data_IF_403584372140
#
_entry.id   IF_403584372140
#
_cell.length_a   1.000
_cell.length_b   1.000
_cell.length_c   1.000
_cell.angle_alpha   90.00
_cell.angle_beta   90.00
_cell.angle_gamma   90.00
#
_symmetry.space_group_name_H-M   'P 1'
#
loop_
_entity.id
_entity.type
_entity.pdbx_description
1 polymer ?
#
# COMPACT_ATOMS: atom_id res chain seq x y z
N UNK A 1 1.98 -13.29 -1.28
CA UNK A 1 0.70 -12.46 -1.70
C UNK A 1 0.86 -11.94 -3.08
N UNK A 2 -0.40 -11.30 -3.25
CA UNK A 2 -0.23 -10.76 -4.87
C UNK A 2 -0.48 -9.53 -4.78
N UNK A 3 0.49 -8.75 -5.63
CA UNK A 3 0.60 -7.11 -5.39
C UNK A 3 -1.09 -6.87 -6.61
N UNK A 4 -1.86 -6.07 -6.14
CA UNK A 4 -3.17 -5.81 -7.26
C UNK A 4 -2.94 -4.60 -7.49
N UNK A 5 -2.01 -3.62 -7.14
CA UNK A 5 -2.15 -2.15 -7.84
C UNK A 5 -0.87 -1.47 -7.37
N UNK A 6 -0.22 -1.06 -8.14
CA UNK A 6 1.27 -0.12 -8.03
C UNK A 6 2.32 -0.62 -7.56
N UNK A 7 3.19 0.12 -6.80
CA UNK A 7 4.77 -0.80 -6.88
C UNK A 7 5.06 -0.92 -4.87
N UNK A 8 5.05 -2.27 -5.05
CA UNK A 8 5.42 -2.01 -3.60
C UNK A 8 7.08 -2.34 -3.45
N UNK A 9 7.63 -1.49 -2.22
CA UNK A 9 9.14 -1.29 -1.86
C UNK A 9 9.54 -1.64 -0.51
N UNK A 10 10.43 -2.05 0.03
CA UNK A 10 10.63 -2.39 0.78
C UNK A 10 10.99 -0.69 1.90
N UNK A 11 10.63 -1.18 3.49
CA UNK A 11 10.79 -0.11 4.06
C UNK A 11 10.13 0.60 4.66
N UNK A 12 8.79 0.01 4.12
CA UNK A 12 7.08 1.03 3.90
C UNK A 12 6.31 0.17 5.02
N UNK A 13 5.34 1.08 5.77
CA UNK A 13 4.45 1.24 6.55
C UNK A 13 3.45 0.06 6.23
N UNK A 14 2.97 -0.26 6.40
CA UNK A 14 1.42 -1.56 6.15
C UNK A 14 0.45 -1.27 6.74
N UNK A 15 -0.26 -0.74 6.15
CA UNK A 15 -1.76 -0.92 6.83
C UNK A 15 -2.72 -1.80 6.39
N UNK A 16 -3.80 -1.90 7.60
CA UNK A 16 -5.26 -2.71 7.16
C UNK A 16 -6.15 -1.57 6.80
N UNK A 17 -6.79 -1.55 6.29
CA UNK A 17 -8.26 -0.64 6.30
C UNK A 17 -9.37 -1.38 7.66
N UNK A 18 -9.89 -0.70 8.33
CA UNK A 18 -11.01 -0.90 9.77
C UNK A 18 -11.57 -0.14 9.34
N UNK A 19 -12.95 -0.08 8.10
CA UNK A 19 -13.54 1.02 7.89
C UNK A 19 -13.14 1.58 6.91
N UNK A 20 -13.28 3.12 7.50
CA UNK A 20 -12.35 4.05 6.31
C UNK A 20 -11.26 4.44 7.50
N UNK A 21 -10.72 3.92 8.12
CA UNK A 21 -9.47 4.30 8.29
C UNK A 21 -8.10 3.72 8.52
N UNK A 22 -7.22 3.79 8.07
CA UNK A 22 -6.53 3.00 7.83
C UNK A 22 -5.04 2.83 9.90
N UNK A 23 -5.14 1.51 10.10
CA UNK A 23 -4.98 0.95 11.08
C UNK A 23 -3.11 0.42 10.80
N UNK A 24 -2.31 1.07 10.77
CA UNK A 24 -0.78 0.28 11.49
C UNK A 24 -0.79 -1.48 11.44
N UNK A 25 -0.47 -2.19 10.80
CA UNK A 25 -0.32 -3.19 11.25
C UNK A 25 0.96 -3.84 11.16
N UNK A 26 2.42 -3.03 10.45
CA UNK A 26 3.31 -3.12 10.72
C UNK A 26 4.41 -2.46 9.68
N UNK A 27 5.67 -3.12 9.32
CA UNK A 27 6.73 -2.67 8.66
C UNK A 27 7.02 -3.56 7.27
N UNK A 28 6.66 -3.28 6.05
CA UNK A 28 7.42 -4.02 5.07
C UNK A 28 9.06 -4.25 5.09
N UNK A 29 9.65 -5.74 5.43
CA UNK A 29 10.76 -5.78 5.44
C UNK A 29 11.68 -6.07 4.45
N UNK A 30 10.98 -7.20 3.93
CA UNK A 30 11.41 -7.63 2.80
C UNK A 30 10.57 -8.13 1.36
N UNK A 31 10.99 -8.23 0.48
CA UNK A 31 10.27 -9.12 -0.92
C UNK A 31 10.85 -9.83 -1.79
N UNK A 32 10.90 -11.12 -1.72
CA UNK A 32 11.23 -12.33 -2.62
C UNK A 32 10.44 -12.42 -3.63
N UNK A 33 11.23 -12.51 -4.85
CA UNK A 33 10.37 -13.28 -5.58
C UNK A 33 11.32 -14.15 -6.09
N UNK A 34 10.20 -15.84 -6.38
CA UNK A 34 11.05 -16.91 -6.69
C UNK A 34 12.26 -17.05 -6.30
N UNK A 35 12.39 -16.68 -5.24
CA UNK A 35 13.61 -17.67 -4.39
C UNK A 35 14.82 -16.31 -4.03
N UNK A 36 14.35 -15.04 -4.95
CA UNK A 36 15.35 -13.85 -4.83
C UNK A 36 15.02 -12.92 -4.18
N UNK A 37 15.78 -12.11 -3.30
CA UNK A 37 15.38 -10.40 -2.95
C UNK A 37 15.69 -9.77 -3.94
N UNK A 38 14.33 -8.91 -3.39
CA UNK A 38 14.19 -7.60 -4.86
C UNK A 38 13.97 -6.65 -3.84
N UNK A 39 14.54 -5.36 -4.64
CA UNK A 39 13.61 -3.89 -3.86
C UNK A 39 12.25 -3.67 -4.06
N UNK A 40 11.54 -3.95 -5.48
CA UNK A 40 10.74 -3.73 -5.11
C UNK A 40 9.96 -4.80 -6.15
N UNK A 41 8.38 -4.74 -5.92
CA UNK A 41 7.74 -6.08 -7.13
C UNK A 41 5.99 -4.46 -7.63
N UNK A 42 5.76 -5.05 -8.35
CA UNK A 42 4.42 -4.67 -9.34
C UNK A 42 3.78 -5.53 -9.37
N UNK A 43 2.39 -4.63 -9.79
CA UNK A 43 0.98 -5.22 -10.12
C UNK A 43 1.15 -6.42 -11.23
N UNK A 44 0.50 -7.60 -10.29
CA UNK A 44 0.38 -8.88 -11.15
C UNK A 44 1.36 -10.03 -10.68
N UNK A 45 1.77 -9.44 -10.11
CA UNK A 45 3.10 -10.51 -9.66
C UNK A 45 2.73 -10.96 -8.18
N UNK A 46 2.99 -11.89 -8.12
CA UNK A 46 3.32 -12.70 -6.97
C UNK A 46 4.38 -12.68 -5.99
N UNK A 47 4.49 -12.11 -5.02
CA UNK A 47 6.19 -12.41 -4.00
C UNK A 47 5.51 -12.76 -2.95
N UNK A 48 6.98 -13.23 -2.05
CA UNK A 48 6.81 -13.55 -0.70
C UNK A 48 7.24 -12.30 0.03
N UNK A 49 6.24 -11.66 0.70
CA UNK A 49 6.79 -10.50 1.41
C UNK A 49 6.78 -10.45 3.22
N UNK A 50 8.05 -10.16 3.80
CA UNK A 50 8.49 -9.91 5.56
C UNK A 50 7.33 -8.89 5.60
N UNK A 51 6.55 -9.24 7.07
CA UNK A 51 6.21 -7.66 7.54
C UNK A 51 6.41 -7.90 8.77
N UNK A 52 7.13 -6.78 9.34
CA UNK A 52 7.73 -6.61 10.89
C UNK A 52 6.60 -6.35 11.62
N UNK A 53 6.16 -6.79 12.56
CA UNK A 53 5.45 -6.31 13.64
C UNK A 53 3.50 -7.53 13.67
N UNK A 54 3.23 -8.19 12.52
CA UNK A 54 1.93 -8.51 12.99
C UNK A 54 1.82 -10.05 12.79
N UNK A 55 1.14 -10.63 12.99
CA UNK A 55 1.09 -12.57 13.22
C UNK A 55 -0.13 -12.93 12.84
N UNK A 56 0.22 -13.55 11.62
CA UNK A 56 -0.81 -13.96 10.45
C UNK A 56 -1.79 -15.08 11.48
N UNK A 57 -3.48 -14.78 11.25
CA UNK A 57 -4.10 -15.38 11.97
C UNK A 57 -4.29 -14.38 13.39
N UNK A 58 -4.04 -13.53 13.78
CA UNK A 58 -4.49 -12.50 15.04
C UNK A 58 -4.64 -11.21 14.66
N UNK A 59 -3.34 -10.78 13.59
CA UNK A 59 -3.34 -9.21 13.47
C UNK A 59 -3.85 -8.70 11.88
N UNK A 60 -3.35 -9.96 11.18
CA UNK A 60 -3.83 -10.30 9.47
C UNK A 60 -4.42 -11.62 9.61
N UNK A 61 -4.97 -12.05 8.51
CA UNK A 61 -5.25 -12.77 8.57
C UNK A 61 -5.45 -12.95 6.37
N UNK A 62 -5.28 -14.67 6.62
CA UNK A 62 -5.46 -14.87 4.51
C UNK A 62 -6.62 -14.58 4.24
N UNK A 63 -6.22 -13.38 2.75
CA UNK A 63 -7.45 -12.54 2.11
C UNK A 63 -7.31 -11.42 2.75
N UNK A 64 -6.83 -10.85 3.92
CA UNK A 64 -6.71 -9.58 4.16
C UNK A 64 -6.72 -8.60 2.88
N UNK A 65 -6.64 -7.43 2.71
CA UNK A 65 -6.34 -6.30 1.58
C UNK A 65 -5.41 -5.17 2.67
N UNK A 66 -3.68 -5.63 2.04
CA UNK A 66 -3.24 -4.68 2.73
C UNK A 66 -2.51 -3.43 2.11
N UNK A 67 -2.26 -2.56 2.69
CA UNK A 67 -2.16 -1.10 1.76
C UNK A 67 -0.57 -0.62 1.98
N UNK A 68 0.26 0.32 1.49
CA UNK A 68 1.05 1.30 2.18
C UNK A 68 0.66 2.03 2.47
N UNK A 69 1.13 2.47 3.72
CA UNK A 69 0.82 4.21 4.33
C UNK A 69 0.98 4.86 3.82
N UNK A 70 0.31 5.73 2.47
CA UNK A 70 0.61 7.28 2.45
C UNK A 70 0.37 8.53 3.16
N UNK A 71 1.46 9.31 3.75
CA UNK A 71 0.90 10.59 4.32
C UNK A 71 0.25 11.24 3.57
N UNK A 72 -1.11 11.76 4.24
CA UNK A 72 -1.29 12.82 3.87
C UNK A 72 -0.27 13.99 2.75
N UNK A 73 0.39 14.76 3.24
CA UNK A 73 1.23 15.59 2.29
C UNK A 73 1.88 15.11 1.60
N UNK A 74 1.99 13.33 1.50
CA UNK A 74 2.68 13.03 0.00
C UNK A 74 1.26 12.59 -0.88
N UNK A 75 0.35 12.22 -0.52
CA UNK A 75 -1.09 11.87 -1.22
C UNK A 75 -1.15 13.28 -2.02
N UNK A 76 -0.84 14.53 -1.18
CA UNK A 76 -1.86 15.83 -2.06
C UNK A 76 -0.44 16.43 -3.49
N UNK A 77 0.81 15.99 -2.95
CA UNK A 77 1.33 16.12 -4.11
C UNK A 77 1.74 15.32 -5.06
N UNK A 78 1.79 13.75 -4.34
CA UNK A 78 0.97 13.33 -5.60
C UNK A 78 -0.41 13.51 -6.72
N UNK A 79 -1.07 14.05 -6.06
CA UNK A 79 -2.18 14.10 -6.44
C UNK A 79 -2.32 15.29 -7.49
N UNK A 80 -1.90 16.67 -6.80
CA UNK A 80 -1.72 17.61 -7.59
C UNK A 80 -0.35 18.21 -8.24
N UNK A 81 0.81 17.59 -8.06
CA UNK A 81 1.67 17.95 -9.07
C UNK A 81 2.46 16.79 -9.72
N UNK A 82 2.19 15.88 -9.22
CA UNK A 82 2.59 14.40 -9.92
C UNK A 82 1.86 13.64 -10.49
N UNK A 83 1.09 13.71 -10.78
CA UNK A 83 -0.13 13.04 -11.51
C UNK A 83 -0.03 12.46 -12.37
N UNK A 84 0.36 13.27 -13.63
CA UNK A 84 1.26 13.02 -14.91
C UNK A 84 2.12 12.56 -14.95
N UNK A 85 3.14 12.66 -14.08
CA UNK A 85 4.36 11.67 -14.07
C UNK A 85 4.28 10.10 -13.60
N UNK A 86 3.08 9.73 -12.91
CA UNK A 86 2.79 8.70 -12.42
C UNK A 86 2.34 7.63 -13.28
N UNK A 87 2.93 5.98 -13.12
CA UNK A 87 1.94 4.99 -14.14
C UNK A 87 0.90 4.90 -14.15
N UNK A 88 0.16 4.52 -14.95
CA UNK A 88 -1.03 4.26 -14.71
C UNK A 88 -1.89 3.56 -13.33
N UNK A 89 -1.02 2.53 -13.43
CA UNK A 89 -1.28 1.16 -12.22
C UNK A 89 -1.37 2.32 -10.82
N UNK A 90 0.03 3.29 -10.86
CA UNK A 90 0.27 3.57 -9.38
C UNK A 90 -0.53 4.40 -9.36
N UNK A 91 -1.03 5.06 -10.30
CA UNK A 91 -2.41 6.29 -10.28
C UNK A 91 -3.72 5.72 -9.85
N UNK A 92 -3.62 4.29 -9.89
CA UNK A 92 -4.77 3.90 -9.83
C UNK A 92 -4.99 3.30 -8.66
N UNK A 93 -4.26 2.95 -7.95
CA UNK A 93 -3.88 2.71 -6.59
C UNK A 93 -3.83 3.78 -5.46
N UNK A 94 -3.19 4.86 -6.29
CA UNK A 94 -3.31 6.56 -5.32
C UNK A 94 -4.81 6.86 -5.26
N UNK A 95 -5.63 6.40 -6.79
CA UNK A 95 -7.01 7.10 -6.47
C UNK A 95 -7.73 6.06 -5.58
N UNK A 96 -7.87 5.08 -5.68
CA UNK A 96 -8.18 4.06 -4.71
C UNK A 96 -8.05 4.22 -3.24
N UNK A 97 -6.70 4.71 -2.93
CA UNK A 97 -6.11 5.02 -1.67
C UNK A 97 -6.57 6.32 -1.05
N UNK A 98 -6.95 7.55 -2.12
CA UNK A 98 -7.77 8.58 -1.63
C UNK A 98 -9.66 8.44 -1.87
N UNK A 99 -9.89 7.61 -2.03
CA UNK A 99 -11.19 7.01 -2.23
C UNK A 99 -11.96 6.53 -0.98
N UNK A 100 -10.42 5.87 -0.23
CA UNK A 100 -10.90 4.93 1.01
C UNK A 100 -10.98 5.80 2.03
N UNK A 101 -9.98 6.96 2.28
CA UNK A 101 -9.94 7.64 3.16
C UNK A 101 -10.93 8.49 2.73
N UNK A 102 -11.87 9.56 1.81
CA UNK A 102 -12.63 10.68 1.45
C UNK A 102 -13.80 9.85 1.62
N UNK A 103 -13.78 8.51 2.01
CA UNK A 103 -14.99 8.30 2.55
C UNK A 103 -16.10 8.98 3.93
N UNK A 104 -14.59 8.92 4.75
CA UNK A 104 -14.46 9.98 6.30
C UNK A 104 -14.44 11.00 6.07
N UNK A 105 -13.28 11.15 5.47
CA UNK A 105 -12.81 13.11 5.42
C UNK A 105 -12.50 13.14 4.12
N UNK A 106 -14.01 14.04 3.69
CA UNK A 106 -13.56 14.61 2.11
C UNK A 106 -12.88 15.40 1.82
N UNK A 107 -11.83 16.23 2.47
CA UNK A 107 -10.67 17.28 2.43
C UNK A 107 -9.46 16.52 2.52
N UNK A 108 -9.30 15.03 2.80
CA UNK A 108 -8.15 14.24 3.05
C UNK A 108 -7.34 14.52 1.83
N UNK A 109 -6.15 14.70 2.07
CA UNK A 109 -5.62 15.06 1.04
C UNK A 109 -5.28 16.39 -0.46
N UNK A 110 -6.55 17.23 0.05
CA UNK A 110 -6.60 18.48 -0.47
C UNK A 110 -5.63 19.54 -0.19
#
# INVERSE_FOLDING_TARGET
>A
VEVLSGTLKNNQNVVKWEGNEPTRVGQLSGIQEQGEDVSEARSGTRVSVAIDGPTVGRQIDEGDELWIELPEKHAKILEQELSDDIPADELEALTSYLDKHRKRDPFWGK
#
